data_IF_199458818691
#
_entry.id   IF_199458818691
#
_cell.length_a   1.000
_cell.length_b   1.000
_cell.length_c   1.000
_cell.angle_alpha   90.00
_cell.angle_beta   90.00
_cell.angle_gamma   90.00
#
_symmetry.space_group_name_H-M   'P 1'
#
loop_
_entity.id
_entity.type
_entity.pdbx_description
1 polymer ?
#
# COMPACT_ATOMS: atom_id res chain seq x y z
N UNK A 1 -26.29 -11.62 47.47
CA UNK A 1 -27.49 -12.76 47.66
C UNK A 1 -28.20 -13.49 46.56
N UNK A 2 -28.28 -14.51 46.30
CA UNK A 2 -28.80 -15.51 45.72
C UNK A 2 -28.01 -16.09 44.05
N UNK A 3 -27.85 -16.88 43.77
CA UNK A 3 -27.49 -18.06 43.79
C UNK A 3 -28.67 -18.88 42.79
N UNK A 4 -28.35 -19.44 41.66
CA UNK A 4 -28.94 -20.53 41.34
C UNK A 4 -28.52 -21.37 40.19
N UNK A 5 -27.27 -21.83 39.88
CA UNK A 5 -27.31 -23.79 39.82
C UNK A 5 -28.28 -24.01 38.81
N UNK A 6 -26.90 -25.09 37.63
CA UNK A 6 -27.22 -26.23 37.56
C UNK A 6 -28.35 -26.49 36.72
N UNK A 7 -28.10 -27.26 35.75
CA UNK A 7 -28.31 -28.56 35.34
C UNK A 7 -27.51 -29.73 34.10
N UNK A 8 -27.01 -30.42 35.07
CA UNK A 8 -26.10 -31.44 33.99
C UNK A 8 -27.00 -32.22 33.29
N UNK A 9 -27.13 -32.80 31.55
CA UNK A 9 -27.67 -33.91 31.36
C UNK A 9 -26.70 -34.60 30.20
N UNK A 10 -26.42 -35.86 31.45
CA UNK A 10 -25.47 -36.80 30.11
C UNK A 10 -26.07 -37.70 29.60
N UNK A 11 -26.39 -38.17 28.36
CA UNK A 11 -26.63 -39.26 27.63
C UNK A 11 -25.67 -39.79 26.78
N UNK A 12 -25.20 -40.90 27.11
CA UNK A 12 -24.59 -41.48 26.46
C UNK A 12 -24.98 -42.57 25.53
N UNK A 13 -25.18 -42.94 24.04
CA UNK A 13 -25.79 -43.76 23.50
C UNK A 13 -24.77 -44.33 22.30
N UNK A 14 -24.38 -45.56 22.41
CA UNK A 14 -23.79 -46.40 21.68
C UNK A 14 -23.90 -46.92 20.61
N UNK A 15 -23.73 -46.98 19.74
CA UNK A 15 -23.93 -48.41 18.68
C UNK A 15 -23.12 -48.29 17.47
N UNK A 16 -22.17 -49.24 17.68
CA UNK A 16 -21.73 -49.85 16.26
C UNK A 16 -22.66 -49.99 15.21
N UNK A 17 -21.68 -49.41 13.87
CA UNK A 17 -21.83 -50.06 12.56
C UNK A 17 -21.21 -50.18 11.82
N UNK A 18 -20.67 -51.54 11.59
CA UNK A 18 -18.97 -51.59 10.70
C UNK A 18 -20.18 -51.39 9.29
N UNK A 19 -19.75 -50.65 7.99
CA UNK A 19 -19.95 -50.82 6.71
C UNK A 19 -18.76 -50.66 5.88
N UNK A 20 -17.79 -51.34 5.66
CA UNK A 20 -16.95 -51.36 4.35
C UNK A 20 -17.76 -51.00 3.26
N UNK A 21 -17.01 -49.67 2.37
CA UNK A 21 -17.61 -49.39 1.49
C UNK A 21 -16.47 -48.84 0.66
N UNK A 22 -15.83 -50.14 -0.32
CA UNK A 22 -14.87 -49.54 -1.13
C UNK A 22 -15.44 -48.17 -1.87
N UNK A 23 -14.11 -47.42 -1.90
CA UNK A 23 -13.46 -46.16 -2.54
C UNK A 23 -13.21 -46.21 -3.61
N UNK A 24 -14.19 -45.85 -4.62
CA UNK A 24 -13.21 -45.89 -6.19
C UNK A 24 -12.48 -44.50 -6.07
N UNK A 25 -11.03 -45.23 -6.39
CA UNK A 25 -9.87 -44.03 -6.98
C UNK A 25 -10.57 -42.91 -7.71
N UNK A 26 -11.37 -41.97 -7.97
CA UNK A 26 -11.22 -40.64 -8.31
C UNK A 26 -9.92 -40.29 -8.05
N UNK A 27 -9.13 -40.25 -9.10
CA UNK A 27 -8.14 -38.87 -9.64
C UNK A 27 -8.74 -37.53 -9.14
N UNK A 28 -8.63 -37.04 -8.49
CA UNK A 28 -9.00 -35.95 -8.04
C UNK A 28 -7.83 -34.68 -8.22
N UNK A 29 -8.09 -34.44 -9.52
CA UNK A 29 -7.45 -33.57 -10.62
C UNK A 29 -7.46 -32.39 -9.44
N UNK A 30 -5.92 -32.06 -8.99
CA UNK A 30 -5.29 -30.91 -8.36
C UNK A 30 -5.24 -30.09 -9.25
N UNK A 31 -6.90 -29.41 -8.63
CA UNK A 31 -6.52 -28.00 -9.81
C UNK A 31 -5.59 -27.14 -9.44
N UNK A 32 -4.31 -26.92 -9.85
CA UNK A 32 -3.41 -25.62 -9.00
C UNK A 32 -4.41 -24.13 -9.57
N UNK A 33 -4.16 -24.06 -8.03
CA UNK A 33 -4.64 -22.39 -7.52
C UNK A 33 -4.03 -21.54 -9.00
N UNK A 34 -5.29 -21.11 -9.86
CA UNK A 34 -4.87 -19.83 -10.48
C UNK A 34 -4.30 -18.74 -9.63
N UNK A 35 -3.04 -19.10 -10.03
CA UNK A 35 -1.73 -17.42 -9.55
C UNK A 35 -2.71 -16.63 -10.51
N UNK A 36 -3.18 -15.34 -10.16
CA UNK A 36 -3.65 -14.26 -10.67
C UNK A 36 -2.07 -13.87 -11.01
N UNK A 37 -1.68 -13.38 -11.85
CA UNK A 37 -0.37 -12.77 -12.08
C UNK A 37 -0.95 -11.25 -11.32
N UNK A 38 0.05 -11.25 -9.89
CA UNK A 38 -0.26 -9.86 -9.32
C UNK A 38 0.91 -9.17 -10.64
N UNK A 39 -0.03 -8.09 -10.75
CA UNK A 39 0.65 -6.88 -11.71
C UNK A 39 1.97 -6.89 -11.26
N UNK A 40 2.98 -7.18 -12.62
CA UNK A 40 4.49 -7.30 -12.04
C UNK A 40 5.15 -5.77 -11.27
N UNK A 41 5.35 -6.73 -10.24
CA UNK A 41 6.12 -4.90 -9.54
C UNK A 41 7.37 -4.58 -10.17
N UNK A 42 6.72 -3.23 -10.64
CA UNK A 42 7.66 -2.79 -11.03
C UNK A 42 9.20 -2.09 -10.00
N UNK A 43 10.04 -1.80 -10.82
CA UNK A 43 11.82 -1.42 -10.19
C UNK A 43 11.13 -0.22 -9.22
N UNK A 44 11.28 -0.08 -8.55
CA UNK A 44 10.79 1.21 -7.58
C UNK A 44 12.12 2.39 -7.59
N UNK A 45 13.37 2.01 -8.18
CA UNK A 45 14.52 2.77 -8.53
C UNK A 45 14.13 4.18 -9.60
N UNK A 46 12.82 3.56 -10.58
CA UNK A 46 12.54 4.63 -11.39
C UNK A 46 11.72 5.86 -10.37
N UNK A 47 11.15 5.74 -9.23
CA UNK A 47 10.91 7.27 -8.73
C UNK A 47 12.35 7.55 -7.75
N UNK A 48 13.19 7.13 -7.86
CA UNK A 48 14.46 7.27 -7.32
C UNK A 48 14.62 9.23 -7.50
N UNK A 49 14.98 10.21 -6.99
CA UNK A 49 15.62 11.63 -7.50
C UNK A 49 14.34 12.76 -6.79
N UNK A 50 14.57 14.11 -7.46
CA UNK A 50 14.19 15.20 -6.92
C UNK A 50 12.71 15.08 -7.98
N UNK A 51 11.72 15.55 -7.37
CA UNK A 51 10.38 15.71 -7.70
C UNK A 51 9.72 17.20 -7.12
N UNK A 52 9.60 17.86 -8.08
CA UNK A 52 7.95 18.96 -8.12
C UNK A 52 6.78 18.41 -7.75
N UNK A 53 6.29 18.26 -5.99
CA UNK A 53 5.53 17.74 -5.49
C UNK A 53 4.71 19.61 -5.46
N UNK A 54 3.37 19.01 -5.96
CA UNK A 54 2.27 20.57 -6.25
C UNK A 54 0.95 19.71 -5.52
N UNK A 55 0.59 20.69 -4.56
CA UNK A 55 -0.32 20.75 -3.59
C UNK A 55 -1.04 22.30 -3.54
N UNK A 56 -1.38 23.13 -4.18
CA UNK A 56 -1.43 24.38 -3.75
C UNK A 56 -0.35 25.49 -3.79
N UNK A 57 0.76 24.52 -3.69
CA UNK A 57 2.00 24.85 -3.61
C UNK A 57 2.99 23.72 -3.93
N UNK A 58 4.63 24.51 -4.84
CA UNK A 58 5.25 23.55 -5.12
C UNK A 58 6.24 23.80 -4.41
N UNK A 59 6.62 22.31 -3.33
CA UNK A 59 7.90 21.59 -2.72
C UNK A 59 8.31 20.79 -3.61
N UNK A 60 9.42 20.40 -3.22
CA UNK A 60 10.67 19.53 -3.34
C UNK A 60 10.65 18.25 -3.07
N UNK A 61 10.31 16.78 -3.35
CA UNK A 61 10.11 15.45 -2.75
C UNK A 61 11.45 15.02 -3.67
N UNK A 62 12.17 14.40 -2.46
CA UNK A 62 13.33 14.02 -2.70
C UNK A 62 12.91 12.27 -2.45
N UNK A 63 13.18 11.30 -3.17
CA UNK A 63 12.90 9.75 -3.04
C UNK A 63 14.17 9.08 -3.18
N UNK A 64 14.40 8.44 -2.39
CA UNK A 64 15.71 6.91 -2.77
C UNK A 64 14.83 5.68 -3.66
N UNK A 65 16.12 4.99 -3.72
CA UNK A 65 16.21 3.80 -4.32
C UNK A 65 14.88 2.87 -4.10
N UNK A 66 13.77 3.15 -3.22
CA UNK A 66 13.04 2.58 -2.60
C UNK A 66 11.79 3.22 -2.87
N UNK A 67 11.66 4.38 -3.32
CA UNK A 67 10.64 5.02 -3.20
C UNK A 67 10.44 6.17 -2.35
N UNK A 68 11.11 5.85 -1.09
CA UNK A 68 10.65 6.50 0.49
C UNK A 68 11.26 8.48 0.23
N UNK A 69 10.99 8.94 1.11
CA UNK A 69 11.49 10.34 0.78
C UNK A 69 11.18 11.34 1.64
N UNK A 70 11.51 12.35 1.17
CA UNK A 70 11.11 13.50 2.43
C UNK A 70 10.80 14.88 1.41
N UNK A 71 9.73 15.42 2.09
CA UNK A 71 9.71 17.37 1.91
C UNK A 71 9.30 18.45 2.96
N UNK A 72 9.87 19.43 2.63
CA UNK A 72 10.25 20.19 4.08
C UNK A 72 8.23 20.91 4.39
N UNK A 73 7.52 20.88 4.05
CA UNK A 73 6.10 20.98 4.62
C UNK A 73 5.87 20.18 5.68
N UNK A 74 5.78 20.79 6.60
CA UNK A 74 5.30 19.73 7.78
C UNK A 74 6.00 18.72 8.27
N UNK A 75 7.43 18.48 8.15
CA UNK A 75 8.29 17.75 8.47
C UNK A 75 7.80 16.27 7.82
N UNK A 76 6.99 16.65 6.47
CA UNK A 76 6.94 15.76 5.79
C UNK A 76 7.31 14.39 5.07
N UNK A 77 6.99 13.50 4.86
CA UNK A 77 7.72 11.77 4.22
C UNK A 77 6.68 11.53 3.36
N UNK A 78 7.00 10.44 2.60
CA UNK A 78 6.61 9.39 2.08
C UNK A 78 6.85 8.21 1.97
N UNK A 79 6.47 7.03 2.07
CA UNK A 79 6.83 5.93 2.51
C UNK A 79 5.94 4.78 1.61
N UNK A 80 6.72 4.01 0.69
CA UNK A 80 5.93 3.53 -0.58
C UNK A 80 5.70 2.09 -0.35
N UNK A 81 4.64 1.51 -0.25
CA UNK A 81 4.35 0.39 -0.10
C UNK A 81 4.56 -0.62 -1.43
N UNK A 82 3.86 0.07 -2.41
CA UNK A 82 3.81 -0.75 -3.67
C UNK A 82 3.59 -0.08 -5.47
N UNK A 83 4.40 -0.22 -6.27
CA UNK A 83 4.65 0.18 -7.59
C UNK A 83 4.26 -0.72 -8.48
N UNK A 84 3.14 -0.69 -9.31
CA UNK A 84 3.15 -1.97 -10.55
C UNK A 84 1.42 -1.07 -11.79
N UNK A 85 1.88 -1.53 -12.75
CA UNK A 85 1.18 -1.21 -13.82
C UNK A 85 0.82 0.84 -13.36
N UNK A 86 2.12 1.58 -13.48
CA UNK A 86 2.21 2.53 -13.25
C UNK A 86 1.21 3.52 -12.55
N UNK A 87 0.81 2.52 -11.33
CA UNK A 87 0.22 3.03 -10.09
C UNK A 87 1.01 2.80 -9.05
N UNK A 88 1.43 3.83 -7.91
CA UNK A 88 2.61 4.09 -7.48
C UNK A 88 1.42 3.91 -5.80
N UNK A 89 1.77 2.99 -4.64
CA UNK A 89 1.19 3.38 -3.70
C UNK A 89 1.75 3.48 -2.45
N UNK A 90 1.46 4.37 -1.21
CA UNK A 90 1.68 4.22 -0.05
C UNK A 90 1.55 5.19 1.03
N UNK A 91 2.35 5.39 1.84
CA UNK A 91 1.83 6.39 3.40
C UNK A 91 2.85 7.62 3.05
N UNK A 92 1.79 8.84 3.48
CA UNK A 92 2.82 9.69 3.71
C UNK A 92 2.52 10.17 5.27
N UNK A 93 3.72 11.01 6.20
CA UNK A 93 3.59 11.85 7.21
C UNK A 93 3.71 12.96 7.30
N UNK A 94 3.25 13.60 8.04
CA UNK A 94 3.83 14.44 8.55
C UNK A 94 3.76 14.94 10.28
N UNK A 95 4.69 14.81 10.23
CA UNK A 95 5.45 15.00 11.95
C UNK A 95 5.27 16.05 12.98
N UNK A 96 5.46 17.65 12.19
CA UNK A 96 5.23 18.99 13.06
C UNK A 96 3.29 18.68 13.30
N UNK A 97 2.84 18.07 12.87
CA UNK A 97 1.35 18.48 12.86
C UNK A 97 0.52 17.01 13.24
N UNK A 98 1.10 16.20 13.54
CA UNK A 98 0.72 14.53 14.13
C UNK A 98 0.05 14.32 13.12
N UNK A 99 -0.12 13.97 11.56
CA UNK A 99 -1.24 13.88 10.69
C UNK A 99 -0.24 12.40 10.01
N UNK A 100 -1.53 11.69 9.67
CA UNK A 100 -1.00 10.22 8.77
C UNK A 100 -1.64 10.35 7.50
N UNK A 101 -1.70 9.42 6.53
CA UNK A 101 -2.67 9.17 5.57
C UNK A 101 -2.07 8.31 4.63
N UNK A 102 -2.52 7.30 3.54
CA UNK A 102 -2.65 6.95 2.22
C UNK A 102 -2.40 7.92 1.18
N UNK A 103 -1.85 7.44 0.13
CA UNK A 103 -1.95 7.98 -1.24
C UNK A 103 -2.01 6.77 -2.07
N UNK A 104 -2.71 7.41 -3.03
CA UNK A 104 -2.17 6.66 -4.82
C UNK A 104 -1.93 7.80 -6.06
N UNK A 105 -0.64 7.28 -6.98
CA UNK A 105 -0.67 8.26 -7.83
C UNK A 105 -0.49 7.05 -8.95
N UNK A 106 -1.38 7.53 -10.30
CA UNK A 106 -0.84 7.03 -11.28
C UNK A 106 0.13 8.00 -12.19
N UNK A 107 1.33 7.38 -12.31
CA UNK A 107 2.10 7.71 -12.87
C UNK A 107 2.17 7.70 -14.61
N UNK A 108 3.21 8.68 -15.53
CA UNK A 108 3.31 8.61 -16.81
C UNK A 108 4.03 7.22 -16.93
N UNK A 109 3.42 6.86 -18.52
CA UNK A 109 4.75 6.02 -19.35
C UNK A 109 6.07 5.99 -18.76
N UNK A 110 6.51 7.18 -18.88
CA UNK A 110 8.09 7.40 -18.98
C UNK A 110 8.32 7.71 -17.34
N UNK A 111 7.80 7.56 -16.56
CA UNK A 111 7.84 7.92 -14.94
C UNK A 111 8.51 9.54 -14.63
N UNK A 112 8.25 10.13 -15.43
CA UNK A 112 8.64 11.10 -15.51
C UNK A 112 7.26 12.98 -14.52
N UNK A 113 6.25 12.27 -14.67
CA UNK A 113 5.04 12.87 -14.00
C UNK A 113 4.07 11.93 -13.55
N UNK A 114 3.18 12.33 -12.41
CA UNK A 114 2.23 11.71 -12.05
C UNK A 114 1.03 12.57 -11.20
N UNK A 115 -0.39 11.91 -11.38
CA UNK A 115 -1.42 12.48 -10.55
C UNK A 115 -1.83 11.80 -9.26
N UNK A 116 -1.63 12.30 -8.09
CA UNK A 116 -2.00 12.10 -6.78
C UNK A 116 -3.68 12.22 -5.77
N UNK A 117 -4.07 11.25 -5.37
CA UNK A 117 -4.92 11.88 -4.47
C UNK A 117 -3.91 10.89 -3.07
N UNK A 118 -5.04 11.76 -2.04
CA UNK A 118 -4.47 11.36 -0.49
C UNK A 118 -5.63 11.20 0.46
N UNK A 119 -5.30 11.11 1.39
CA UNK A 119 -6.38 10.32 2.53
C UNK A 119 -5.83 10.65 3.82
N UNK A 120 -6.69 10.87 4.71
CA UNK A 120 -6.20 10.96 6.12
C UNK A 120 -6.45 9.25 6.88
N UNK A 121 -5.22 8.98 6.97
CA UNK A 121 -5.83 7.75 8.13
C UNK A 121 -5.71 7.86 9.88
N UNK A 122 -5.19 8.72 9.88
CA UNK A 122 -4.87 9.47 11.67
C UNK A 122 -4.72 10.74 11.71
N UNK A 123 -5.41 11.56 12.46
CA UNK A 123 -5.10 13.12 12.44
C UNK A 123 -5.02 13.05 14.17
N UNK A 124 -3.55 13.66 15.16
CA UNK A 124 -3.88 13.25 16.35
C UNK A 124 -3.74 12.39 17.03
N UNK A 125 -5.25 12.16 17.76
CA UNK A 125 -5.66 11.22 18.29
C UNK A 125 -6.55 10.51 18.26
N UNK A 126 -6.93 11.03 16.50
CA UNK A 126 -8.21 10.53 15.85
C UNK A 126 -7.94 9.54 14.55
N UNK A 127 -8.18 8.32 15.08
CA UNK A 127 -7.50 6.81 14.50
C UNK A 127 -8.78 7.24 13.12
N UNK A 128 -9.79 7.80 12.86
CA UNK A 128 -10.84 7.18 11.78
C UNK A 128 -11.60 8.64 11.66
N UNK A 129 -10.69 10.09 10.81
CA UNK A 129 -10.86 11.14 10.53
C UNK A 129 -11.83 11.12 9.33
N UNK A 130 -12.72 12.13 9.54
CA UNK A 130 -13.77 12.11 8.25
C UNK A 130 -13.25 13.48 7.39
N UNK A 131 -12.10 14.05 7.90
CA UNK A 131 -11.65 15.11 7.10
C UNK A 131 -11.47 14.53 5.68
N UNK A 132 -11.98 15.05 4.77
CA UNK A 132 -11.75 14.85 2.97
C UNK A 132 -9.93 14.99 2.88
N UNK A 133 -9.69 13.72 1.72
CA UNK A 133 -8.53 14.22 1.82
C UNK A 133 -8.52 14.90 0.18
N UNK A 134 -7.28 15.23 -0.53
CA UNK A 134 -6.79 16.04 -1.59
C UNK A 134 -6.30 15.51 -2.33
N UNK A 135 -5.95 16.01 -3.71
CA UNK A 135 -4.82 15.57 -5.17
C UNK A 135 -3.57 16.44 -5.10
N UNK A 136 -2.94 16.32 -5.84
CA UNK A 136 -1.88 16.69 -5.88
C UNK A 136 -0.97 16.47 -7.15
N UNK A 137 0.06 16.94 -7.77
CA UNK A 137 0.54 16.31 -9.08
C UNK A 137 2.39 16.16 -8.76
N UNK A 138 3.08 15.75 -8.87
CA UNK A 138 3.96 15.37 -8.99
C UNK A 138 4.57 15.83 -10.26
N UNK A 139 6.36 16.07 -10.60
CA UNK A 139 6.67 16.39 -11.56
C UNK A 139 8.78 15.93 -11.76
N UNK A 140 8.67 15.46 -12.00
CA UNK A 140 9.88 14.56 -11.85
C UNK A 140 10.98 15.72 -12.53
N UNK A 141 11.98 16.10 -11.63
CA UNK A 141 13.37 17.18 -12.08
C UNK A 141 13.96 16.95 -12.56
N UNK A 142 13.81 17.05 -13.79
CA UNK A 142 15.61 16.59 -14.83
C UNK A 142 17.18 16.49 -13.76
N UNK A 143 17.44 15.54 -13.97
CA UNK A 143 18.96 15.69 -13.35
C UNK A 143 19.40 16.61 -14.18
N UNK A 144 20.17 17.40 -14.00
CA UNK A 144 21.04 18.65 -14.55
C UNK A 144 22.15 17.31 -15.33
N UNK A 145 22.20 16.69 -16.03
CA UNK A 145 23.37 15.95 -16.96
C UNK A 145 24.72 17.17 -16.86
N UNK A 146 25.45 17.20 -15.80
CA UNK A 146 26.33 18.14 -15.59
C UNK A 146 27.52 18.07 -17.26
N UNK A 147 26.95 19.61 -17.68
CA UNK A 147 27.37 19.66 -19.36
C UNK A 147 29.37 19.11 -19.46
N UNK A 148 28.98 18.14 -20.47
CA UNK A 148 30.90 18.48 -21.25
C UNK A 148 30.65 19.31 -22.01
N UNK A 149 31.75 20.40 -21.41
CA UNK A 149 31.88 21.18 -21.83
C UNK A 149 32.08 21.01 -23.25
N UNK A 150 31.97 22.05 -24.68
CA UNK A 150 32.73 21.31 -25.65
C UNK A 150 33.99 21.72 -26.16
N UNK A 151 34.66 20.69 -26.43
CA UNK A 151 36.28 20.74 -27.04
C UNK A 151 36.59 21.61 -27.78
N UNK A 152 37.22 22.22 -27.42
CA UNK A 152 37.54 23.24 -28.88
C UNK A 152 38.11 22.76 -29.48
#
# INVERSE_FOLDING_TARGET
MRHAKWNLALSAFLLLSAAACTTPSGHEGVVPPLIMPSGAQEDRRVLAGEWDYEEGAVVTLTLDEQGNGTYSWKGGRFETHSLSDHTWHGKWIQEDNDREGGFTVQLSPDFSSGEGRWWYTRIEDDPAPTQKGGTFQLTKKSSAVNGIPPTP
#
